data_IF_616053252759
#
_entry.id   IF_616053252759
#
_cell.length_a   1.000
_cell.length_b   1.000
_cell.length_c   1.000
_cell.angle_alpha   90.00
_cell.angle_beta   90.00
_cell.angle_gamma   90.00
#
_symmetry.space_group_name_H-M   'P 1'
#
loop_
_entity.id
_entity.type
_entity.pdbx_description
1 polymer ?
#
# COMPACT_ATOMS: atom_id res chain seq x y z
N UNK A 1 22.84 -3.51 35.14
CA UNK A 1 22.39 -4.41 34.44
C UNK A 1 20.90 -4.62 34.63
N UNK A 2 19.99 -4.07 33.32
CA UNK A 2 18.51 -3.87 33.58
C UNK A 2 17.95 -5.34 34.24
N UNK A 3 17.22 -5.09 35.33
CA UNK A 3 16.56 -6.66 35.57
C UNK A 3 15.48 -6.86 34.75
N UNK A 4 15.55 -8.38 34.08
CA UNK A 4 15.04 -8.99 33.67
C UNK A 4 13.85 -9.49 34.17
N UNK A 5 12.23 -9.08 33.87
CA UNK A 5 11.17 -9.68 34.18
C UNK A 5 10.85 -10.90 33.96
N UNK A 6 10.98 -12.15 34.87
CA UNK A 6 10.51 -13.31 34.78
C UNK A 6 9.09 -13.45 33.97
N UNK A 7 9.67 -14.44 32.52
CA UNK A 7 8.07 -14.47 31.85
C UNK A 7 7.10 -15.39 32.54
N UNK A 8 6.04 -15.33 32.39
CA UNK A 8 4.79 -15.94 32.69
C UNK A 8 4.50 -16.85 31.56
N UNK A 9 4.44 -18.40 32.55
CA UNK A 9 4.39 -19.42 31.62
C UNK A 9 3.27 -20.11 31.62
N UNK A 10 2.02 -19.04 32.31
CA UNK A 10 0.92 -20.05 33.49
C UNK A 10 -0.12 -19.90 32.38
N UNK A 11 -0.82 -21.01 31.89
CA UNK A 11 -1.58 -20.75 31.29
C UNK A 11 -2.51 -19.73 31.78
N UNK A 12 -3.49 -19.48 30.31
CA UNK A 12 -4.58 -18.44 30.82
C UNK A 12 -5.48 -19.24 31.24
N UNK A 13 -6.40 -19.69 32.20
CA UNK A 13 -7.26 -20.08 32.34
C UNK A 13 -8.63 -19.72 33.08
N UNK A 14 -9.69 -20.06 32.67
CA UNK A 14 -11.45 -19.04 33.06
C UNK A 14 -12.05 -18.74 32.08
N UNK A 15 -13.29 -18.42 32.86
CA UNK A 15 -14.21 -17.63 31.72
C UNK A 15 -14.14 -16.84 30.93
N UNK A 16 -13.01 -15.63 31.67
CA UNK A 16 -12.66 -14.34 31.16
C UNK A 16 -11.61 -14.88 30.24
N UNK A 17 -10.95 -15.99 30.17
CA UNK A 17 -9.23 -15.82 29.42
C UNK A 17 -9.18 -15.36 28.15
N UNK A 18 -10.28 -15.75 27.59
CA UNK A 18 -10.37 -15.09 26.15
C UNK A 18 -10.58 -13.89 26.09
N UNK A 19 -10.75 -12.77 26.93
CA UNK A 19 -10.97 -11.32 26.99
C UNK A 19 -9.23 -10.76 27.13
N UNK A 20 -8.71 -11.60 28.13
CA UNK A 20 -7.21 -11.33 28.30
C UNK A 20 -6.18 -11.76 27.53
N UNK A 21 -6.57 -12.60 26.28
CA UNK A 21 -5.54 -12.83 25.38
C UNK A 21 -4.51 -11.86 24.41
N UNK A 22 -3.22 -11.86 24.76
CA UNK A 22 -2.99 -11.05 23.93
C UNK A 22 -2.50 -11.17 22.70
N UNK A 23 -2.79 -10.37 21.68
CA UNK A 23 -2.63 -9.65 20.32
C UNK A 23 -1.31 -10.45 19.44
N UNK A 24 -1.40 -11.33 19.05
CA UNK A 24 -0.39 -11.46 17.68
C UNK A 24 -0.09 -10.98 17.00
N UNK A 25 0.75 -9.72 17.71
CA UNK A 25 1.04 -8.40 16.33
C UNK A 25 2.50 -9.55 15.51
N UNK A 26 1.63 -9.86 14.26
CA UNK A 26 3.18 -10.29 13.47
C UNK A 26 3.77 -8.97 12.88
N UNK A 27 4.98 -8.52 12.97
CA UNK A 27 6.08 -8.20 12.86
C UNK A 27 6.53 -8.69 11.16
N UNK A 28 6.32 -8.63 10.01
CA UNK A 28 6.97 -8.94 9.10
C UNK A 28 8.14 -7.32 8.71
N UNK A 29 9.28 -8.08 7.82
CA UNK A 29 10.07 -6.87 7.50
C UNK A 29 9.88 -6.89 5.89
N UNK A 30 9.38 -5.16 6.34
CA UNK A 30 8.82 -4.79 4.81
C UNK A 30 10.35 -4.72 3.69
N UNK A 31 10.00 -5.68 2.95
CA UNK A 31 10.94 -5.39 1.40
C UNK A 31 12.02 -4.01 1.77
N UNK A 32 12.84 -3.78 2.16
CA UNK A 32 13.88 -2.99 1.80
C UNK A 32 13.87 -2.50 0.05
N UNK A 33 12.86 -2.76 -0.78
CA UNK A 33 13.51 -2.38 -2.46
C UNK A 33 12.98 -1.12 -2.43
N UNK A 34 13.94 0.08 -2.85
CA UNK A 34 13.73 1.70 -2.85
C UNK A 34 12.44 1.49 -3.72
N UNK A 35 12.11 1.06 -4.77
CA UNK A 35 11.24 1.82 -5.44
C UNK A 35 9.70 0.98 -4.74
N UNK A 36 9.67 -0.11 -4.61
CA UNK A 36 8.45 -0.68 -3.71
C UNK A 36 8.15 0.22 -2.84
N UNK A 37 9.12 0.33 -1.80
CA UNK A 37 8.76 1.82 -0.38
C UNK A 37 8.34 3.02 -0.99
N UNK A 38 8.94 3.55 -2.23
CA UNK A 38 8.48 4.78 -2.65
C UNK A 38 6.61 4.74 -3.09
N UNK A 39 6.56 3.54 -4.19
CA UNK A 39 4.88 3.15 -4.63
C UNK A 39 4.39 3.36 -3.23
N UNK A 40 4.68 2.18 -2.14
CA UNK A 40 3.73 2.40 -1.12
C UNK A 40 3.52 3.43 -0.60
N UNK A 41 4.60 4.45 -0.21
CA UNK A 41 4.40 5.98 0.82
C UNK A 41 3.55 6.87 -0.75
N UNK A 42 3.89 7.16 -2.03
CA UNK A 42 3.24 7.48 -3.05
C UNK A 42 1.92 7.33 -3.59
N UNK A 43 1.60 5.90 -3.04
CA UNK A 43 0.77 5.52 -4.25
C UNK A 43 -0.72 6.33 -4.19
N UNK A 44 -1.22 7.31 -3.12
CA UNK A 44 -2.55 8.15 -3.33
C UNK A 44 -1.63 9.08 -3.91
N UNK A 45 -0.75 9.39 -4.49
CA UNK A 45 -0.57 10.61 -5.31
C UNK A 45 -0.67 10.05 -6.58
N UNK A 46 0.34 8.87 -6.69
CA UNK A 46 0.96 7.98 -8.17
C UNK A 46 -0.34 7.71 -8.54
N UNK A 47 -1.35 7.24 -7.82
CA UNK A 47 -2.69 6.83 -8.54
C UNK A 47 -3.36 7.51 -9.11
N UNK A 48 -4.09 9.01 -8.88
CA UNK A 48 -4.90 10.02 -9.51
C UNK A 48 -3.48 10.72 -10.65
N UNK A 49 -2.28 10.88 -10.46
CA UNK A 49 -0.93 11.06 -11.75
C UNK A 49 -1.39 10.10 -12.79
N UNK A 50 -1.17 9.19 -12.87
CA UNK A 50 -1.48 8.05 -13.68
C UNK A 50 -2.43 7.96 -14.48
N UNK A 51 -3.66 8.17 -13.73
CA UNK A 51 -5.03 8.24 -14.62
C UNK A 51 -5.30 9.46 -15.35
N UNK A 52 -4.89 11.24 -14.91
CA UNK A 52 -4.49 11.75 -14.99
C UNK A 52 -3.45 11.88 -16.56
N UNK A 53 -2.52 11.20 -16.52
CA UNK A 53 -1.78 10.97 -17.76
C UNK A 53 -2.52 10.47 -18.72
N UNK A 54 -2.99 9.01 -18.47
CA UNK A 54 -3.66 8.25 -19.42
C UNK A 54 -4.95 8.87 -20.05
N UNK A 55 -5.74 10.36 -18.98
CA UNK A 55 -6.73 10.92 -20.11
C UNK A 55 -6.51 12.03 -21.04
N UNK A 56 -4.95 12.55 -21.11
CA UNK A 56 -4.72 13.03 -21.56
C UNK A 56 -4.08 12.65 -22.68
N UNK A 57 -3.21 11.45 -22.51
CA UNK A 57 -2.73 10.79 -23.90
C UNK A 57 -3.98 10.59 -24.73
N UNK A 58 -4.94 9.96 -24.27
CA UNK A 58 -6.41 9.72 -24.79
C UNK A 58 -6.50 10.86 -25.98
N UNK A 59 -7.11 12.24 -24.90
CA UNK A 59 -7.46 13.30 -25.72
C UNK A 59 -6.76 13.67 -26.97
N UNK A 60 -4.92 13.85 -26.49
CA UNK A 60 -4.04 13.52 -27.48
C UNK A 60 -4.44 12.99 -28.62
N UNK A 61 -4.54 11.66 -28.54
CA UNK A 61 -4.52 10.39 -30.10
C UNK A 61 -6.35 11.05 -30.61
N UNK A 62 -7.32 11.33 -29.68
CA UNK A 62 -8.15 11.71 -30.06
C UNK A 62 -8.26 12.85 -31.57
N UNK A 63 -7.38 14.44 -30.50
CA UNK A 63 -7.37 15.33 -31.79
C UNK A 63 -6.22 14.54 -32.89
N UNK A 64 -5.32 14.08 -32.75
CA UNK A 64 -4.37 13.72 -33.84
C UNK A 64 -5.63 12.64 -35.15
N UNK A 65 -6.23 11.88 -34.60
CA UNK A 65 -6.81 11.19 -35.62
C UNK A 65 -8.37 12.37 -36.42
N UNK A 66 -8.24 13.69 -35.24
CA UNK A 66 -9.62 14.33 -35.84
C UNK A 66 -8.53 15.00 -36.82
N UNK A 67 -7.47 15.52 -36.75
CA UNK A 67 -7.21 16.09 -37.95
C UNK A 67 -6.61 15.43 -38.82
N UNK A 68 -6.40 14.05 -38.86
CA UNK A 68 -6.08 12.88 -40.00
C UNK A 68 -7.42 13.00 -41.07
N UNK A 69 -8.22 12.71 -40.04
CA UNK A 69 -9.83 12.92 -40.72
C UNK A 69 -9.97 13.66 -41.67
N UNK A 70 -10.20 14.76 -40.75
CA UNK A 70 -9.92 16.66 -41.72
C UNK A 70 -9.60 16.72 -42.34
N UNK A 71 -7.90 16.21 -42.40
CA UNK A 71 -6.97 16.39 -43.80
C UNK A 71 -7.12 15.47 -44.90
N UNK A 72 -7.50 14.59 -44.86
CA UNK A 72 -8.36 13.37 -45.78
C UNK A 72 -6.62 12.54 -46.17
N UNK A 73 -5.87 12.55 -45.01
CA UNK A 73 -4.28 11.84 -45.23
C UNK A 73 -4.76 10.77 -44.57
#
# INVERSE_FOLDING_TARGET
MAKQKKKRDKSYKGSNAAVARPSVTRISAVHRNPAHQWWFDHKRVAKPVLIATGVIAVIVICIVQLIQLATGV
#
